data_IF_625512069558
#
_entry.id   IF_625512069558
#
_cell.length_a   1.000
_cell.length_b   1.000
_cell.length_c   1.000
_cell.angle_alpha   90.00
_cell.angle_beta   90.00
_cell.angle_gamma   90.00
#
_symmetry.space_group_name_H-M   'P 1'
#
loop_
_entity.id
_entity.type
_entity.pdbx_description
1 polymer ?
#
# COMPACT_ATOMS: atom_id res chain seq x y z
N UNK A 1 20.08 18.62 -5.07
CA UNK A 1 18.53 18.84 -4.83
C UNK A 1 17.85 17.61 -4.87
N UNK A 2 17.12 17.66 -3.62
CA UNK A 2 16.43 16.24 -2.98
C UNK A 2 15.46 15.48 -3.65
N UNK A 3 15.84 14.33 -3.96
CA UNK A 3 15.23 13.34 -4.39
C UNK A 3 14.39 12.89 -4.10
N UNK A 4 14.10 13.42 -3.12
CA UNK A 4 13.63 12.28 -1.89
C UNK A 4 11.99 13.12 -1.56
N UNK A 5 10.59 12.72 -1.89
CA UNK A 5 9.75 13.38 -1.58
C UNK A 5 9.57 13.15 -0.04
N UNK A 6 8.92 14.93 0.41
CA UNK A 6 8.57 15.10 1.50
C UNK A 6 7.31 14.53 1.53
N UNK A 7 6.87 14.23 2.68
CA UNK A 7 5.83 14.25 3.24
C UNK A 7 4.26 15.01 2.68
N UNK A 8 4.58 15.87 2.50
CA UNK A 8 3.78 17.01 2.55
C UNK A 8 3.05 16.66 1.02
N UNK A 9 4.56 16.66 0.07
CA UNK A 9 4.66 16.66 -1.29
C UNK A 9 3.76 14.87 -1.71
N UNK A 10 4.54 14.46 -1.02
CA UNK A 10 3.09 12.97 -1.00
C UNK A 10 1.86 13.14 -0.85
N UNK A 11 1.36 13.95 0.50
CA UNK A 11 -0.28 13.87 0.49
C UNK A 11 -0.39 14.90 -1.05
N UNK A 12 0.08 16.07 -1.44
CA UNK A 12 -0.36 16.62 -1.94
C UNK A 12 -0.48 15.89 -3.68
N UNK A 13 0.56 15.13 -3.83
CA UNK A 13 0.21 14.36 -5.33
C UNK A 13 -0.82 13.49 -5.01
N UNK A 14 -0.88 12.51 -3.80
CA UNK A 14 -2.16 11.73 -3.62
C UNK A 14 -3.18 12.32 -4.15
N UNK A 15 -3.87 13.79 -3.06
CA UNK A 15 -4.77 15.03 -3.61
C UNK A 15 -5.21 14.86 -5.03
N UNK A 16 -3.71 15.23 -5.63
CA UNK A 16 -3.82 15.82 -7.30
C UNK A 16 -4.76 14.65 -7.75
N UNK A 17 -4.00 13.68 -7.48
CA UNK A 17 -4.69 12.54 -8.14
C UNK A 17 -5.71 11.74 -7.62
N UNK A 18 -6.68 12.21 -6.89
CA UNK A 18 -7.45 11.88 -6.08
C UNK A 18 -7.56 10.38 -5.20
N UNK A 19 -6.82 10.02 -4.56
CA UNK A 19 -6.57 9.00 -3.91
C UNK A 19 -6.37 9.35 -2.39
N UNK A 20 -7.15 8.38 -1.47
CA UNK A 20 -6.33 8.20 -0.10
C UNK A 20 -5.05 8.16 0.30
N UNK A 21 -4.43 8.52 1.18
CA UNK A 21 -3.65 8.00 1.57
C UNK A 21 -3.34 6.51 1.63
N UNK A 22 -4.12 6.07 2.30
CA UNK A 22 -3.61 4.68 2.44
C UNK A 22 -4.18 3.68 1.30
N UNK A 23 -3.84 4.73 -0.26
CA UNK A 23 -3.69 3.65 -1.32
C UNK A 23 -2.09 3.95 -1.86
N UNK A 24 -1.49 4.55 -1.05
CA UNK A 24 -0.10 5.22 -1.30
C UNK A 24 0.93 3.67 -1.52
N UNK A 25 1.37 3.55 -2.53
CA UNK A 25 2.41 2.41 -2.57
C UNK A 25 1.65 1.37 -4.21
N UNK A 26 0.36 1.48 -4.15
CA UNK A 26 0.24 0.90 -4.87
C UNK A 26 -0.16 1.45 -6.57
N UNK A 27 1.08 1.09 -6.87
CA UNK A 27 1.53 1.82 -8.40
C UNK A 27 0.72 1.37 -9.35
N UNK A 28 0.18 0.45 -9.64
CA UNK A 28 -0.87 0.33 -11.20
C UNK A 28 -2.00 1.47 -10.35
N UNK A 29 -2.36 1.29 -9.17
CA UNK A 29 -3.61 2.72 -9.52
C UNK A 29 -3.25 3.72 -9.28
N UNK A 30 -1.93 4.46 -8.77
CA UNK A 30 -1.87 5.35 -8.47
C UNK A 30 -1.22 5.62 -10.71
N UNK A 31 -1.32 5.14 -11.11
CA UNK A 31 -0.62 5.29 -12.35
C UNK A 31 -1.81 5.70 -13.76
N UNK A 32 -2.94 4.70 -13.44
CA UNK A 32 -3.83 4.84 -13.85
C UNK A 32 -4.82 6.01 -13.01
N UNK A 33 -4.99 6.64 -12.02
CA UNK A 33 -5.61 7.79 -11.23
C UNK A 33 -4.53 9.08 -11.59
N UNK A 34 -3.11 8.73 -12.27
CA UNK A 34 -2.15 9.71 -12.51
C UNK A 34 -2.39 10.27 -14.21
N UNK A 35 -2.93 9.11 -15.03
CA UNK A 35 -3.61 9.44 -16.43
C UNK A 35 -4.20 9.84 -16.37
N UNK A 36 -6.04 10.06 -15.59
CA UNK A 36 -6.78 10.45 -15.48
C UNK A 36 -6.75 11.66 -15.15
N UNK A 37 -6.24 12.14 -14.14
CA UNK A 37 -5.57 13.45 -13.21
C UNK A 37 -4.87 14.64 -14.90
N UNK A 38 -3.90 13.87 -15.37
CA UNK A 38 -3.39 14.65 -16.65
C UNK A 38 -4.39 15.20 -17.44
N UNK A 39 -4.91 13.87 -18.23
CA UNK A 39 -6.58 14.07 -19.00
C UNK A 39 -6.81 15.48 -18.63
N UNK A 40 -7.49 15.62 -17.45
CA UNK A 40 -8.42 16.47 -16.65
C UNK A 40 -7.67 17.96 -16.74
N UNK A 41 -6.58 18.00 -16.73
CA UNK A 41 -5.70 19.25 -16.21
C UNK A 41 -4.52 19.67 -17.54
N UNK A 42 -5.22 19.04 -18.59
CA UNK A 42 -4.01 18.78 -20.05
C UNK A 42 -4.82 20.54 -20.65
N UNK A 43 -3.64 21.37 -20.78
CA UNK A 43 -3.96 22.62 -21.38
C UNK A 43 -4.80 22.69 -22.47
N UNK A 44 -4.98 21.71 -23.58
CA UNK A 44 -5.50 21.40 -24.27
C UNK A 44 -7.00 21.34 -24.28
N UNK A 45 -7.21 20.84 -23.18
CA UNK A 45 -8.86 20.47 -22.64
C UNK A 45 -9.25 21.63 -21.63
N UNK A 46 -8.63 22.83 -21.45
CA UNK A 46 -8.64 24.01 -20.64
C UNK A 46 -8.18 23.68 -19.42
N UNK A 47 -7.72 23.01 -18.86
CA UNK A 47 -6.85 22.43 -17.20
C UNK A 47 -5.62 23.14 -17.49
N UNK A 48 -5.14 23.57 -15.85
CA UNK A 48 -4.41 24.33 -15.66
C UNK A 48 -3.02 23.63 -15.57
N UNK A 49 -2.08 24.72 -16.46
CA UNK A 49 -0.57 23.93 -16.92
C UNK A 49 0.40 24.26 -15.28
N UNK A 50 -0.24 24.94 -14.44
CA UNK A 50 0.37 25.16 -13.23
C UNK A 50 0.27 24.12 -12.58
N UNK A 51 -0.61 23.37 -12.29
CA UNK A 51 -1.73 21.63 -11.62
C UNK A 51 -0.81 20.84 -12.53
N UNK A 52 -0.79 20.89 -13.88
CA UNK A 52 0.04 19.88 -14.66
C UNK A 52 1.28 19.75 -14.58
N UNK A 53 1.96 20.81 -14.80
CA UNK A 53 3.75 20.88 -14.49
C UNK A 53 3.80 20.38 -12.84
N UNK A 54 3.24 21.01 -12.01
CA UNK A 54 3.33 20.22 -10.35
C UNK A 54 3.00 18.95 -10.38
N UNK A 55 1.64 18.30 -11.30
CA UNK A 55 1.81 16.97 -10.67
C UNK A 55 2.57 15.74 -11.44
N UNK A 56 3.32 16.64 -12.38
CA UNK A 56 4.26 15.82 -13.28
C UNK A 56 5.92 15.97 -12.24
N UNK A 57 5.88 16.96 -11.53
CA UNK A 57 7.36 16.84 -11.09
C UNK A 57 7.15 16.13 -9.32
N UNK A 58 5.54 16.06 -8.95
CA UNK A 58 5.23 15.54 -7.57
C UNK A 58 5.89 13.59 -7.97
N UNK A 59 5.17 13.71 -9.40
CA UNK A 59 5.69 11.73 -10.12
C UNK A 59 6.61 11.62 -10.15
N UNK A 60 7.26 12.24 -10.95
CA UNK A 60 8.67 11.79 -11.11
C UNK A 60 9.47 11.57 -9.79
N UNK A 61 9.45 12.06 -8.42
CA UNK A 61 10.06 12.20 -7.45
C UNK A 61 9.50 11.14 -6.90
N UNK A 62 8.43 10.80 -7.04
CA UNK A 62 7.52 9.54 -6.33
C UNK A 62 8.23 8.33 -7.06
N UNK A 63 8.09 8.70 -8.59
CA UNK A 63 8.83 7.20 -9.06
C UNK A 63 9.97 6.80 -9.18
N UNK A 64 11.06 7.85 -9.42
CA UNK A 64 12.57 7.33 -8.57
C UNK A 64 12.90 7.08 -7.18
N UNK A 65 11.37 7.19 -6.50
CA UNK A 65 11.75 6.44 -5.17
C UNK A 65 11.35 5.30 -4.91
N UNK A 66 10.04 4.94 -5.81
CA UNK A 66 9.58 3.94 -5.57
C UNK A 66 10.37 2.80 -6.67
N UNK A 67 10.90 3.07 -7.65
CA UNK A 67 11.98 2.28 -8.68
C UNK A 67 12.97 2.16 -8.16
N UNK A 68 13.58 3.01 -7.16
CA UNK A 68 14.78 2.87 -6.31
C UNK A 68 14.55 1.55 -5.64
N UNK A 69 13.48 1.53 -4.56
CA UNK A 69 12.93 0.64 -3.37
C UNK A 69 12.57 -0.77 -4.20
N UNK A 70 12.27 -0.91 -5.57
CA UNK A 70 12.32 -2.36 -6.00
C UNK A 70 13.60 -2.61 -6.75
N UNK A 71 14.60 -1.84 -6.97
CA UNK A 71 15.93 -2.63 -7.75
C UNK A 71 16.66 -2.99 -6.43
N UNK A 72 16.78 -2.61 -5.42
CA UNK A 72 17.51 -2.89 -4.28
C UNK A 72 17.18 -4.11 -3.35
N UNK A 73 17.61 -5.42 -3.66
CA UNK A 73 16.74 -6.49 -3.13
C UNK A 73 17.25 -6.31 -1.37
N UNK A 74 18.07 -5.75 -0.83
CA UNK A 74 18.73 -5.22 0.61
C UNK A 74 17.35 -4.49 1.01
N UNK A 75 16.98 -4.24 0.01
CA UNK A 75 15.56 -2.50 0.41
C UNK A 75 14.49 -2.87 0.52
N UNK A 76 13.85 -4.41 0.53
CA UNK A 76 12.82 -4.99 0.45
C UNK A 76 11.82 -4.45 1.80
N UNK A 77 12.29 -3.49 3.03
CA UNK A 77 11.11 -3.28 3.50
C UNK A 77 10.68 -2.16 2.92
N UNK A 78 9.32 -2.15 3.17
CA UNK A 78 7.99 -1.25 2.75
C UNK A 78 9.01 0.01 3.29
N UNK A 79 8.91 1.06 1.99
CA UNK A 79 9.25 2.58 2.26
C UNK A 79 8.59 3.19 3.53
N UNK A 80 9.20 3.82 4.95
CA UNK A 80 8.49 4.12 5.63
C UNK A 80 7.87 6.07 5.47
N UNK A 81 6.46 5.93 4.96
CA UNK A 81 6.06 7.00 5.00
C UNK A 81 5.34 8.04 6.00
N UNK A 82 6.31 8.32 6.52
CA UNK A 82 5.52 8.85 8.18
C UNK A 82 4.12 9.98 7.62
N UNK A 83 2.99 8.70 8.37
CA UNK A 83 2.07 9.90 8.26
C UNK A 83 1.74 10.46 9.88
N UNK A 84 0.84 11.62 9.56
CA UNK A 84 0.71 12.10 10.88
C UNK A 84 -0.67 11.34 11.56
N UNK A 85 -0.12 10.36 11.89
CA UNK A 85 -0.95 9.28 12.90
C UNK A 85 0.21 9.87 13.99
N UNK A 86 -1.37 10.12 15.37
CA UNK A 86 -0.75 9.61 16.63
C UNK A 86 -0.16 8.60 17.09
N UNK A 87 -0.46 7.43 16.55
CA UNK A 87 -0.19 6.12 17.04
C UNK A 87 1.08 5.85 15.40
N UNK A 88 1.49 4.72 16.64
CA UNK A 88 2.83 4.36 15.08
C UNK A 88 2.45 3.19 14.32
N UNK A 89 2.75 3.57 13.39
CA UNK A 89 2.48 2.28 11.90
C UNK A 89 2.84 0.80 12.28
N UNK A 90 2.08 -0.05 11.65
CA UNK A 90 2.89 -1.28 12.30
C UNK A 90 4.11 -1.88 12.08
N UNK A 91 4.96 -1.07 11.07
CA UNK A 91 6.10 -0.96 10.48
C UNK A 91 6.90 -0.36 11.25
N UNK A 92 6.99 0.37 12.33
CA UNK A 92 7.53 1.03 12.81
C UNK A 92 7.27 0.28 13.90
N UNK A 93 6.31 -0.60 14.53
CA UNK A 93 6.18 -1.46 15.77
C UNK A 93 7.15 -2.74 15.49
N UNK A 94 6.70 -3.02 14.59
CA UNK A 94 7.89 -4.04 14.56
C UNK A 94 8.84 -4.44 14.03
N UNK A 95 9.57 -2.71 13.16
CA UNK A 95 11.13 -2.66 13.00
C UNK A 95 11.40 -3.59 12.02
N UNK A 96 12.77 -4.26 12.66
CA UNK A 96 13.46 -5.44 11.93
C UNK A 96 12.86 -6.61 11.87
N UNK A 97 11.80 -7.49 12.94
CA UNK A 97 10.44 -8.18 12.77
C UNK A 97 9.36 -7.96 11.40
N UNK A 98 9.48 -6.95 10.67
CA UNK A 98 8.49 -6.67 9.70
C UNK A 98 8.81 -7.68 8.44
N UNK A 99 9.67 -8.44 8.37
CA UNK A 99 9.65 -9.45 7.15
C UNK A 99 9.14 -10.63 7.56
N UNK A 100 9.58 -11.54 8.88
CA UNK A 100 9.12 -12.57 8.87
C UNK A 100 7.81 -12.50 9.72
N UNK A 101 7.17 -11.89 10.21
CA UNK A 101 6.06 -11.20 10.99
C UNK A 101 4.97 -11.34 9.45
N UNK A 102 5.44 -10.75 8.32
CA UNK A 102 4.63 -10.53 7.16
C UNK A 102 4.38 -11.42 6.46
N UNK A 103 5.23 -12.70 6.32
CA UNK A 103 4.82 -13.93 5.94
C UNK A 103 6.15 -14.95 6.23
N UNK A 104 5.76 -16.47 6.45
CA UNK A 104 6.83 -17.23 6.90
C UNK A 104 7.39 -17.58 5.18
N UNK A 105 6.11 -18.01 4.84
CA UNK A 105 6.75 -18.71 3.24
C UNK A 105 5.90 -18.41 2.02
N UNK A 106 6.17 -18.54 0.76
CA UNK A 106 5.50 -18.18 -0.10
C UNK A 106 3.85 -18.91 -0.54
N UNK A 107 3.64 -19.80 0.00
CA UNK A 107 2.36 -20.52 0.56
C UNK A 107 1.51 -19.42 1.56
N UNK A 108 1.58 -18.77 1.85
CA UNK A 108 0.99 -17.77 2.81
C UNK A 108 0.67 -16.61 2.02
N UNK A 109 1.06 -16.50 1.28
CA UNK A 109 0.76 -15.64 -0.16
C UNK A 109 -0.44 -16.18 -0.73
N UNK A 110 -0.27 -17.23 -1.13
CA UNK A 110 -1.05 -18.16 -2.20
C UNK A 110 -2.58 -18.55 -1.27
N UNK A 111 -2.28 -19.45 -0.31
CA UNK A 111 -3.51 -19.95 0.30
C UNK A 111 -4.28 -19.07 1.74
N UNK A 112 -3.37 -18.25 2.43
CA UNK A 112 -3.36 -17.65 3.73
C UNK A 112 -3.61 -19.10 4.73
N UNK A 113 -2.59 -19.70 4.99
CA UNK A 113 -2.84 -20.88 5.63
C UNK A 113 -3.61 -20.57 7.21
N UNK A 114 -4.02 -21.51 7.95
CA UNK A 114 -4.74 -21.76 8.88
C UNK A 114 -4.32 -21.57 10.23
N UNK A 115 -3.00 -22.37 10.49
CA UNK A 115 -1.99 -22.53 11.60
C UNK A 115 -1.30 -21.51 11.64
N UNK A 116 -1.03 -20.73 10.61
CA UNK A 116 0.52 -19.92 9.96
C UNK A 116 0.20 -18.59 11.57
N UNK A 117 1.01 -18.03 12.17
CA UNK A 117 0.98 -16.96 12.76
C UNK A 117 1.13 -15.25 12.20
N UNK A 118 1.56 -15.11 10.91
CA UNK A 118 2.18 -14.29 10.00
C UNK A 118 0.97 -13.40 9.66
N UNK A 119 1.14 -12.13 9.47
CA UNK A 119 0.46 -11.09 9.25
C UNK A 119 -0.87 -11.38 7.68
N UNK A 120 -0.39 -12.11 7.05
CA UNK A 120 -0.70 -12.66 5.79
C UNK A 120 -1.70 -13.79 6.11
N UNK A 121 -1.45 -14.34 6.59
CA UNK A 121 -2.29 -15.53 7.10
C UNK A 121 -3.53 -15.02 8.00
N UNK A 122 -2.93 -14.66 9.08
CA UNK A 122 -4.13 -13.55 10.29
C UNK A 122 -5.21 -13.03 9.37
N UNK A 123 -4.90 -12.16 8.51
CA UNK A 123 -5.96 -11.05 7.80
C UNK A 123 -6.57 -11.79 6.87
N UNK A 124 -6.13 -13.25 6.58
CA UNK A 124 -7.38 -13.96 5.29
C UNK A 124 -7.76 -14.47 6.25
N UNK A 125 -7.53 -15.07 7.66
CA UNK A 125 -8.15 -16.30 8.41
C UNK A 125 -9.31 -15.21 9.08
N UNK A 126 -9.51 -13.84 9.52
CA UNK A 126 -10.11 -12.62 9.78
C UNK A 126 -11.11 -12.62 8.82
N UNK A 127 -10.63 -12.78 7.33
CA UNK A 127 -11.86 -12.82 6.32
C UNK A 127 -12.62 -13.40 6.22
N UNK A 128 -11.91 -15.06 6.43
CA UNK A 128 -12.99 -15.88 6.45
C UNK A 128 -14.23 -15.98 7.51
N UNK A 129 -13.74 -15.61 8.70
CA UNK A 129 -14.59 -15.82 9.84
C UNK A 129 -15.50 -14.50 8.92
N UNK A 130 -15.44 -13.13 8.86
CA UNK A 130 -16.40 -12.60 8.95
C UNK A 130 -17.39 -12.75 7.57
N UNK A 131 -16.92 -13.26 6.90
CA UNK A 131 -17.97 -13.84 5.81
C UNK A 131 -18.15 -15.26 5.47
N UNK A 132 -19.51 -15.88 4.82
CA UNK A 132 -19.23 -17.06 5.46
C UNK A 132 -18.65 -17.46 3.91
N UNK A 133 -18.43 -17.07 3.31
CA UNK A 133 -17.61 -17.41 1.86
C UNK A 133 -16.54 -16.41 1.47
N UNK A 134 -15.26 -16.89 2.08
CA UNK A 134 -14.00 -16.31 1.41
C UNK A 134 -13.67 -15.95 0.09
N UNK A 135 -14.58 -16.64 -1.36
CA UNK A 135 -14.20 -15.81 -2.55
C UNK A 135 -14.99 -14.78 -2.89
N UNK A 136 -15.87 -14.42 -1.79
CA UNK A 136 -16.46 -13.22 -1.86
C UNK A 136 -15.24 -11.89 -1.44
N UNK A 137 -14.56 -11.13 -2.46
CA UNK A 137 -14.11 -9.83 -1.15
C UNK A 137 -15.20 -9.21 -1.13
N UNK A 138 -14.44 -8.81 0.09
CA UNK A 138 -14.73 -7.36 1.13
C UNK A 138 -14.64 -6.30 0.74
N UNK A 139 -15.41 -5.44 0.90
CA UNK A 139 -14.71 -3.63 0.07
C UNK A 139 -13.64 -3.32 0.76
N UNK A 140 -12.36 -2.81 0.10
CA UNK A 140 -11.46 -2.80 0.59
C UNK A 140 -11.25 -1.58 1.88
N UNK A 141 -10.87 -1.85 3.14
CA UNK A 141 -10.61 -0.85 4.24
C UNK A 141 -11.72 -1.59 5.22
N UNK A 142 -12.59 -2.48 4.71
CA UNK A 142 -13.41 -3.34 5.84
C UNK A 142 -12.62 -4.51 6.11
N UNK A 143 -12.11 -5.28 5.44
CA UNK A 143 -10.88 -6.16 5.02
C UNK A 143 -9.70 -5.75 4.30
N UNK A 144 -8.66 -5.78 5.56
CA UNK A 144 -6.98 -5.72 4.53
C UNK A 144 -6.30 -6.77 4.21
N UNK A 145 -7.39 -8.28 3.86
CA UNK A 145 -6.45 -9.35 3.20
C UNK A 145 -6.14 -9.22 2.12
N UNK A 146 -5.10 -9.76 1.55
CA UNK A 146 -4.54 -10.08 0.12
C UNK A 146 -5.74 -10.12 -1.06
N UNK A 147 -6.61 -11.17 -0.62
CA UNK A 147 -7.19 -11.23 -1.63
C UNK A 147 -8.27 -9.89 -2.00
N UNK A 148 -8.87 -9.53 -0.86
CA UNK A 148 -10.02 -8.26 -1.17
C UNK A 148 -8.99 -7.35 -1.76
N UNK A 149 -7.52 -6.89 -1.44
CA UNK A 149 -6.65 -5.62 -2.55
C UNK A 149 -6.48 -6.54 -3.81
N UNK A 150 -6.62 -7.42 -4.16
CA UNK A 150 -6.57 -7.94 -5.36
C UNK A 150 -7.29 -7.83 -6.27
N UNK A 151 -8.44 -8.21 -5.84
CA UNK A 151 -9.77 -8.05 -6.30
C UNK A 151 -10.38 -6.60 -6.95
N UNK A 152 -10.47 -5.76 -5.51
CA UNK A 152 -10.65 -4.41 -5.45
C UNK A 152 -9.98 -3.42 -6.25
N UNK A 153 -8.92 -3.64 -6.59
CA UNK A 153 -8.02 -2.89 -7.85
C UNK A 153 -7.70 -3.64 -8.98
N UNK A 154 -8.50 -4.58 -9.07
CA UNK A 154 -8.22 -5.49 -10.29
C UNK A 154 -6.98 -5.71 -10.95
N UNK A 155 -5.97 -6.47 -10.26
CA UNK A 155 -4.58 -7.13 -9.69
C UNK A 155 -4.29 -8.14 -9.90
N UNK A 156 -3.99 -8.76 -10.31
CA UNK A 156 -2.93 -9.87 -10.10
C UNK A 156 -2.32 -10.64 -9.41
N UNK A 157 -2.47 -11.88 -9.23
CA UNK A 157 -1.64 -12.62 -7.95
C UNK A 157 -0.20 -12.60 -8.22
N UNK A 158 0.77 -11.73 -7.81
CA UNK A 158 2.18 -11.62 -8.44
C UNK A 158 2.95 -11.16 -6.83
N UNK A 159 4.27 -11.84 -6.63
CA UNK A 159 4.99 -11.00 -5.84
C UNK A 159 5.07 -9.57 -5.54
N UNK A 160 4.72 -8.58 -7.09
CA UNK A 160 4.99 -7.03 -7.02
C UNK A 160 3.49 -6.85 -6.28
N UNK A 161 2.29 -7.50 -6.68
CA UNK A 161 1.58 -7.41 -6.03
C UNK A 161 1.22 -7.30 -4.28
N UNK A 162 1.96 -8.24 -4.08
CA UNK A 162 2.03 -8.64 -2.79
C UNK A 162 3.17 -7.76 -1.68
N UNK A 163 4.23 -7.20 -2.70
CA UNK A 163 5.19 -5.85 -2.21
C UNK A 163 3.95 -4.61 -2.02
N UNK A 164 3.31 -3.90 -2.76
CA UNK A 164 2.87 -3.25 -2.83
C UNK A 164 1.58 -2.90 -1.74
N UNK A 165 0.61 -4.27 -1.74
CA UNK A 165 0.28 -4.64 -0.52
C UNK A 165 1.06 -4.52 0.71
N UNK A 166 1.66 -4.96 0.96
CA UNK A 166 2.56 -5.06 2.11
C UNK A 166 3.27 -3.60 2.48
N UNK A 167 3.41 -3.08 1.74
CA UNK A 167 3.89 -1.51 1.46
C UNK A 167 2.50 -0.89 2.64
N UNK A 168 1.04 -0.82 2.56
CA UNK A 168 0.03 -0.40 2.37
C UNK A 168 -0.36 -0.49 3.82
N UNK A 169 0.20 -1.94 4.30
CA UNK A 169 0.12 -2.66 5.54
C UNK A 169 1.42 -2.20 7.00
N UNK A 170 2.63 -1.93 6.00
CA UNK A 170 3.43 -1.33 6.68
C UNK A 170 3.33 0.10 7.46
N UNK A 171 2.77 1.24 7.04
CA UNK A 171 1.88 2.50 6.83
C UNK A 171 0.84 2.22 7.64
N UNK A 172 0.21 0.91 7.70
CA UNK A 172 -0.88 1.73 8.71
C UNK A 172 -0.59 1.16 10.15
N UNK A 173 -1.87 1.74 10.72
CA UNK A 173 -1.90 1.31 12.37
C UNK A 173 -2.02 0.11 12.98
N UNK A 174 -2.14 -0.55 14.02
CA UNK A 174 -2.74 -1.60 14.38
C UNK A 174 -3.89 -1.64 14.40
N UNK A 175 -4.21 -0.56 14.43
CA UNK A 175 -6.04 -0.36 14.89
C UNK A 175 -6.69 -0.47 13.77
N UNK A 176 -6.19 0.71 12.46
CA UNK A 176 -6.64 0.26 11.22
C UNK A 176 -7.20 -0.83 10.08
N UNK A 177 -5.79 -1.64 10.83
CA UNK A 177 -6.00 -3.48 10.66
C UNK A 177 -6.53 -4.10 11.18
N UNK A 178 -7.04 -3.80 12.26
CA UNK A 178 -7.46 -5.11 13.37
C UNK A 178 -6.82 -6.05 14.26
N UNK A 179 -5.53 -5.44 14.04
CA UNK A 179 -4.69 -6.78 14.61
C UNK A 179 -4.03 -6.87 15.88
N UNK A 180 -4.58 -5.72 17.05
CA UNK A 180 -4.65 -6.36 18.45
C UNK A 180 -5.01 -7.44 18.86
N UNK A 181 -3.80 -7.98 19.70
CA UNK A 181 -4.25 -9.37 19.82
C UNK A 181 -4.27 -10.64 18.95
N UNK A 182 -4.15 -10.06 17.88
CA UNK A 182 -3.77 -11.38 16.63
C UNK A 182 -2.78 -11.76 16.48
N UNK A 183 -1.77 -11.03 17.05
CA UNK A 183 -0.09 -10.53 16.01
C UNK A 183 0.98 -10.71 17.44
N UNK A 184 1.61 -11.06 17.20
CA UNK A 184 2.70 -10.97 18.50
C UNK A 184 3.35 -9.95 18.09
N UNK A 185 4.09 -8.89 18.61
CA UNK A 185 5.21 -7.84 18.41
C UNK A 185 6.18 -8.57 18.99
N UNK A 186 6.72 -9.71 19.68
CA UNK A 186 8.19 -9.74 19.52
C UNK A 186 8.43 -11.16 19.77
#
# INVERSE_FOLDING_TARGET
MDKVLSREEAKELMGLIGLPLTCWGNLPLMKKKLAEARRRNHPDKGGCTATMARLNDLWSKAKSNLDAALKDPVLHQPVSFFWDTDFPTLGELLGPLWKPKLRETSHCMMFGLSACPCITCVLSREHRRRGKDWRRPMMWGMCWCFNCYLVWFGLPRTPAAHFWWSCILYNSTMDELGLWGKITLY
#
